data_IF_164077125751
#
_entry.id   IF_164077125751
#
_cell.length_a   1.000
_cell.length_b   1.000
_cell.length_c   1.000
_cell.angle_alpha   90.00
_cell.angle_beta   90.00
_cell.angle_gamma   90.00
#
_symmetry.space_group_name_H-M   'P 1'
#
loop_
_entity.id
_entity.type
_entity.pdbx_description
1 polymer ?
#
# COMPACT_ATOMS: atom_id res chain seq x y z
N UNK A 1 -3.87 27.60 0.02
CA UNK A 1 -4.01 25.87 -0.90
C UNK A 1 -2.11 25.93 -0.45
N UNK A 2 -1.89 24.22 0.57
CA UNK A 2 -0.82 23.88 0.59
C UNK A 2 -0.54 23.83 -0.94
N UNK A 3 0.44 24.20 -1.44
CA UNK A 3 1.17 23.47 -2.50
C UNK A 3 1.77 22.54 -2.35
N UNK A 4 1.28 21.14 -3.20
CA UNK A 4 2.22 20.06 -2.84
C UNK A 4 2.56 19.71 -5.11
N UNK A 5 3.98 18.94 -4.83
CA UNK A 5 4.66 18.49 -6.09
C UNK A 5 3.77 17.22 -5.84
N UNK A 6 4.26 16.07 -7.01
CA UNK A 6 4.03 14.93 -7.35
C UNK A 6 5.15 14.63 -8.13
N UNK A 7 5.96 13.84 -7.54
CA UNK A 7 7.41 13.00 -8.27
C UNK A 7 7.32 11.72 -8.29
N UNK A 8 8.04 11.23 -9.70
CA UNK A 8 8.21 10.21 -10.01
C UNK A 8 9.57 9.48 -8.93
N UNK A 9 9.44 8.84 -8.04
CA UNK A 9 10.77 8.39 -7.69
C UNK A 9 10.84 6.67 -8.53
N UNK A 10 12.26 7.35 -9.16
CA UNK A 10 12.77 6.48 -9.87
C UNK A 10 13.78 5.41 -9.24
N UNK A 11 13.02 4.26 -8.78
CA UNK A 11 13.89 3.22 -8.19
C UNK A 11 13.70 1.88 -8.57
N UNK A 12 14.39 0.63 -8.27
CA UNK A 12 14.20 -0.63 -8.64
C UNK A 12 13.24 -1.16 -7.42
N UNK A 13 11.94 -1.42 -7.79
CA UNK A 13 11.44 -2.07 -7.24
C UNK A 13 11.34 -3.76 -6.67
N UNK A 14 12.71 -4.39 -7.29
CA UNK A 14 13.04 -5.61 -7.47
C UNK A 14 13.18 -6.35 -5.74
N UNK A 15 12.13 -7.37 -5.26
CA UNK A 15 12.48 -7.37 -4.30
C UNK A 15 13.61 -8.10 -4.05
N UNK A 16 14.35 -8.50 -2.58
CA UNK A 16 15.51 -8.81 -2.27
C UNK A 16 15.82 -9.88 -2.15
N UNK A 17 16.70 -10.92 -2.33
CA UNK A 17 16.70 -12.46 -1.78
C UNK A 17 16.15 -12.63 -0.46
N UNK A 18 15.18 -13.56 -0.21
CA UNK A 18 14.52 -13.54 1.23
C UNK A 18 13.90 -11.99 1.73
N UNK A 19 13.43 -11.61 1.38
CA UNK A 19 13.07 -10.14 1.72
C UNK A 19 11.82 -10.46 2.31
N UNK A 20 11.12 -10.16 3.34
CA UNK A 20 9.41 -10.22 3.92
C UNK A 20 9.12 -8.97 3.68
N UNK A 21 7.61 -9.46 3.41
CA UNK A 21 6.91 -8.34 3.19
C UNK A 21 7.29 -7.15 3.67
N UNK A 22 7.04 -7.33 5.05
CA UNK A 22 7.58 -5.93 6.09
C UNK A 22 8.69 -5.32 5.71
N UNK A 23 9.86 -6.03 5.50
CA UNK A 23 10.59 -5.43 5.16
C UNK A 23 11.61 -4.42 3.62
N UNK A 24 10.64 -5.41 2.60
CA UNK A 24 9.96 -4.89 1.24
C UNK A 24 9.28 -3.65 1.34
N UNK A 25 8.33 -3.29 2.07
CA UNK A 25 7.35 -2.25 2.29
C UNK A 25 8.31 -0.74 2.78
N UNK A 26 8.98 -1.02 3.76
CA UNK A 26 9.96 -0.25 4.47
C UNK A 26 10.79 0.29 3.69
N UNK A 27 11.37 -0.88 2.77
CA UNK A 27 12.85 -0.66 2.22
C UNK A 27 12.07 0.50 1.21
N UNK A 28 10.87 0.57 0.09
CA UNK A 28 10.66 1.12 -0.70
C UNK A 28 10.04 2.38 -0.04
N UNK A 29 9.40 2.44 0.86
CA UNK A 29 9.22 4.06 1.34
C UNK A 29 9.89 5.03 1.47
N UNK A 30 11.22 4.02 2.13
CA UNK A 30 12.54 5.04 2.93
C UNK A 30 13.32 4.97 0.88
N UNK A 31 13.46 3.97 0.27
CA UNK A 31 14.16 4.77 -1.53
C UNK A 31 13.76 5.60 -2.13
N UNK A 32 11.95 5.45 -2.40
CA UNK A 32 11.32 6.27 -2.60
C UNK A 32 11.16 8.27 -1.97
N UNK A 33 11.14 8.31 -0.68
CA UNK A 33 11.32 9.28 -0.04
C UNK A 33 12.76 10.04 -0.66
N UNK A 34 14.00 8.79 -0.68
CA UNK A 34 15.69 8.86 -1.04
C UNK A 34 15.83 9.85 -2.17
N UNK A 35 15.27 9.57 -3.09
CA UNK A 35 15.38 9.02 -4.74
C UNK A 35 15.72 10.95 -4.97
N UNK A 36 14.63 12.10 -4.46
CA UNK A 36 14.51 13.36 -4.59
C UNK A 36 15.84 13.59 -3.93
N UNK A 37 16.68 14.67 -4.63
CA UNK A 37 17.73 15.62 -3.58
C UNK A 37 17.27 16.31 -2.92
N UNK A 38 18.13 16.69 -2.00
CA UNK A 38 18.37 16.97 -0.36
C UNK A 38 17.20 18.28 -0.89
N UNK A 39 16.81 19.23 0.30
CA UNK A 39 16.31 20.01 0.42
C UNK A 39 15.73 20.77 1.06
N UNK A 40 14.52 21.91 1.43
CA UNK A 40 14.19 22.72 2.12
C UNK A 40 12.49 22.42 2.86
N UNK A 41 12.00 21.13 1.61
CA UNK A 41 10.78 20.67 1.53
C UNK A 41 10.91 19.42 2.21
N UNK A 42 9.47 19.07 2.87
CA UNK A 42 9.08 17.43 3.11
C UNK A 42 8.98 16.78 2.16
N UNK A 43 9.31 15.33 2.09
CA UNK A 43 9.15 15.11 1.36
C UNK A 43 8.86 13.47 1.84
N UNK A 44 7.50 13.36 1.01
CA UNK A 44 6.41 12.09 2.32
C UNK A 44 6.42 11.00 1.01
N UNK A 45 7.25 10.07 1.07
CA UNK A 45 6.58 8.38 0.41
C UNK A 45 6.12 7.80 0.95
N UNK A 46 5.09 6.80 -0.08
CA UNK A 46 4.38 5.50 0.64
C UNK A 46 4.82 4.33 -0.29
N UNK A 47 4.73 3.40 0.46
CA UNK A 47 4.84 2.06 -0.34
C UNK A 47 3.65 1.51 0.08
N UNK A 48 2.89 0.39 -0.58
CA UNK A 48 1.59 -0.45 -0.01
C UNK A 48 1.71 -1.79 -0.84
N UNK A 49 1.88 -2.91 0.24
CA UNK A 49 2.06 -4.50 -0.50
C UNK A 49 0.53 -5.16 0.21
N UNK A 50 0.26 -5.94 -0.55
CA UNK A 50 -0.38 -6.79 -0.25
C UNK A 50 0.02 -8.24 0.09
N UNK A 51 0.64 -9.15 0.98
CA UNK A 51 0.61 -10.04 1.16
C UNK A 51 -0.18 -11.11 1.51
N UNK A 52 -0.43 -12.63 1.40
CA UNK A 52 -0.90 -13.45 2.08
C UNK A 52 0.20 -14.43 2.59
N UNK A 53 0.26 -14.86 4.14
CA UNK A 53 1.52 -15.31 5.04
C UNK A 53 2.80 -14.75 4.35
N UNK A 54 3.57 -15.33 3.67
CA UNK A 54 4.82 -14.92 3.39
C UNK A 54 5.25 -14.06 1.99
N UNK A 55 3.93 -14.15 1.31
CA UNK A 55 4.39 -14.06 0.00
C UNK A 55 3.65 -12.59 -0.63
N UNK A 56 3.86 -12.00 -1.61
CA UNK A 56 3.70 -10.60 -1.87
C UNK A 56 3.14 -11.23 -2.71
N UNK A 57 1.70 -10.31 -3.07
CA UNK A 57 1.03 -10.56 -4.36
C UNK A 57 1.30 -9.16 -5.18
N UNK A 58 1.37 -9.88 -6.17
CA UNK A 58 1.99 -8.87 -7.59
C UNK A 58 0.67 -8.00 -7.93
N UNK A 59 1.12 -6.69 -8.38
CA UNK A 59 -0.03 -6.03 -9.84
C UNK A 59 -0.73 -6.89 -10.47
N UNK A 60 -1.91 -7.27 -10.74
CA UNK A 60 -2.46 -7.35 -11.45
C UNK A 60 -2.58 -6.83 -12.66
N UNK A 61 -1.60 -7.71 -13.65
CA UNK A 61 -1.18 -6.58 -14.90
C UNK A 61 -2.46 -7.59 -15.92
N UNK A 62 -2.78 -8.63 -15.63
CA UNK A 62 -3.73 -9.34 -16.39
C UNK A 62 -4.90 -9.82 -15.85
N UNK A 63 -5.93 -10.61 -16.26
CA UNK A 63 -7.02 -11.37 -15.62
C UNK A 63 -6.79 -12.30 -15.48
N UNK A 64 -5.83 -13.04 -15.47
CA UNK A 64 -5.38 -14.52 -15.16
C UNK A 64 -4.64 -14.08 -13.97
N UNK A 65 -3.71 -12.84 -13.44
CA UNK A 65 -3.52 -12.88 -12.30
C UNK A 65 -4.06 -12.00 -11.23
N UNK A 66 -5.29 -11.09 -11.40
CA UNK A 66 -5.99 -11.02 -10.47
C UNK A 66 -6.70 -11.54 -10.00
N UNK A 67 -7.31 -12.97 -11.07
CA UNK A 67 -8.08 -14.35 -10.62
C UNK A 67 -7.39 -14.99 -8.94
N UNK A 68 -5.92 -15.61 -10.23
CA UNK A 68 -4.94 -16.02 -9.18
C UNK A 68 -5.32 -15.42 -8.00
N UNK A 69 -4.99 -13.73 -7.66
CA UNK A 69 -4.98 -13.03 -6.19
C UNK A 69 -6.09 -13.41 -5.69
N UNK A 70 -6.97 -13.35 -6.29
CA UNK A 70 -8.60 -13.52 -5.75
C UNK A 70 -9.04 -14.73 -4.81
N UNK A 71 -8.36 -15.98 -5.74
CA UNK A 71 -8.50 -17.30 -5.42
C UNK A 71 -8.08 -17.73 -4.24
N UNK A 72 -6.40 -16.91 -3.99
CA UNK A 72 -5.77 -16.75 -2.92
C UNK A 72 -6.10 -16.12 -1.70
N UNK A 73 -6.99 -15.24 -1.79
CA UNK A 73 -7.38 -14.42 -0.82
C UNK A 73 -9.17 -14.97 -0.53
N UNK A 74 -9.73 -15.07 -1.34
CA UNK A 74 -10.92 -16.01 -1.00
C UNK A 74 -10.96 -16.99 -0.19
N UNK A 75 -12.22 -15.75 1.10
CA UNK A 75 -12.33 -16.35 2.62
C UNK A 75 -11.10 -16.47 3.88
N UNK A 76 -9.85 -15.90 3.41
CA UNK A 76 -8.86 -16.29 4.02
C UNK A 76 -8.56 -14.43 4.92
N UNK A 77 -7.27 -14.72 5.21
CA UNK A 77 -7.25 -12.95 5.84
C UNK A 77 -5.64 -13.08 5.19
N UNK A 78 -5.51 -11.94 4.74
CA UNK A 78 -4.32 -11.33 4.30
C UNK A 78 -3.89 -9.84 4.99
N UNK A 79 -2.04 -10.06 4.47
CA UNK A 79 -1.89 -8.36 5.17
C UNK A 79 -1.88 -7.42 4.17
N UNK A 80 -2.16 -5.91 4.87
CA UNK A 80 -1.73 -5.26 3.52
C UNK A 80 -1.23 -4.45 4.48
N UNK A 81 0.23 -3.76 4.16
CA UNK A 81 1.75 -3.54 4.60
C UNK A 81 1.99 -2.06 4.20
N UNK A 82 1.60 -1.18 4.50
CA UNK A 82 1.37 0.36 4.07
C UNK A 82 2.91 0.95 5.21
N UNK A 83 4.11 1.36 4.52
CA UNK A 83 4.81 2.11 5.02
C UNK A 83 5.20 3.69 4.31
N UNK A 84 5.44 4.25 5.19
CA UNK A 84 5.77 5.86 4.75
C UNK A 84 6.82 6.14 5.48
N UNK A 85 8.00 6.81 4.60
CA UNK A 85 8.80 7.66 4.77
C UNK A 85 8.88 9.09 4.91
N UNK A 86 9.03 10.29 5.65
CA UNK A 86 9.14 11.38 5.51
C UNK A 86 10.99 11.95 5.95
N UNK A 87 11.32 12.75 4.89
CA UNK A 87 12.02 13.42 5.12
C UNK A 87 11.84 14.91 5.40
N UNK A 88 12.26 15.55 6.24
CA UNK A 88 12.22 16.46 6.84
C UNK A 88 13.40 17.59 6.02
N UNK A 89 13.06 18.64 6.55
CA UNK A 89 14.23 19.70 5.89
C UNK A 89 15.45 19.37 7.11
N UNK A 90 16.24 19.45 6.30
CA UNK A 90 18.00 19.16 7.15
C UNK A 90 17.89 17.83 7.07
N UNK A 91 17.22 17.10 6.51
CA UNK A 91 17.50 15.53 5.84
C UNK A 91 16.99 14.58 6.76
N UNK A 92 16.35 15.49 8.00
CA UNK A 92 16.30 13.66 9.19
C UNK A 92 15.10 12.84 8.45
N UNK A 93 15.04 11.44 8.52
CA UNK A 93 14.41 10.99 8.08
C UNK A 93 13.21 10.22 8.95
N UNK A 94 12.23 10.12 8.76
CA UNK A 94 10.82 9.31 10.03
C UNK A 94 10.45 8.12 9.18
N UNK A 95 10.37 7.14 9.65
CA UNK A 95 9.68 5.78 9.11
C UNK A 95 8.47 5.45 10.22
N UNK A 96 7.35 5.10 9.53
CA UNK A 96 6.47 4.32 9.97
C UNK A 96 5.67 3.15 9.21
N UNK A 97 5.20 2.16 9.91
CA UNK A 97 4.52 1.15 8.70
C UNK A 97 3.45 0.99 9.30
N UNK A 98 2.47 1.09 8.41
CA UNK A 98 0.93 0.80 9.27
C UNK A 98 0.49 -0.60 8.50
N UNK A 99 0.10 -2.12 9.52
CA UNK A 99 -0.14 -3.25 9.23
C UNK A 99 -1.50 -3.62 9.56
N UNK A 100 -2.45 -3.73 8.11
CA UNK A 100 -3.74 -4.34 8.21
C UNK A 100 -3.89 -5.46 8.04
N UNK A 101 -5.26 -6.25 8.85
CA UNK A 101 -5.38 -7.33 7.98
C UNK A 101 -6.70 -7.09 7.79
N UNK A 102 -6.77 -7.64 6.41
CA UNK A 102 -8.08 -8.01 5.25
C UNK A 102 -8.56 -9.16 5.78
N UNK A 103 -9.84 -9.77 5.49
CA UNK A 103 -10.33 -11.37 5.15
C UNK A 103 -11.62 -10.64 4.39
N UNK A 104 -11.53 -11.18 3.39
CA UNK A 104 -12.42 -11.71 2.43
C UNK A 104 -13.69 -12.61 2.89
N UNK A 105 -15.18 -12.48 2.66
CA UNK A 105 -15.72 -13.59 2.79
C UNK A 105 -15.10 -15.03 1.81
N UNK A 106 -15.72 -15.95 1.43
CA UNK A 106 -15.47 -17.19 0.27
C UNK A 106 -16.23 -16.68 -0.70
N UNK A 107 -15.73 -15.71 -2.10
CA UNK A 107 -16.33 -15.33 -2.90
C UNK A 107 -16.38 -16.31 -3.88
N UNK A 108 -17.72 -16.31 -4.11
CA UNK A 108 -18.37 -17.35 -4.99
C UNK A 108 -17.65 -16.99 -7.14
N UNK A 109 -17.97 -17.87 -7.72
CA UNK A 109 -17.56 -17.70 -9.33
C UNK A 109 -18.26 -16.64 -9.85
N UNK A 110 -19.43 -16.60 -9.20
CA UNK A 110 -20.27 -15.31 -10.02
C UNK A 110 -19.25 -13.78 -9.41
N UNK A 111 -18.86 -13.95 -7.97
CA UNK A 111 -18.66 -12.86 -7.34
C UNK A 111 -17.52 -12.54 -8.35
N UNK A 112 -16.07 -13.25 -8.46
CA UNK A 112 -15.32 -13.20 -9.21
C UNK A 112 -15.30 -12.66 -10.56
N UNK A 113 -16.39 -13.10 -11.13
CA UNK A 113 -16.22 -12.88 -12.42
C UNK A 113 -16.67 -11.62 -13.02
N UNK A 114 -18.04 -11.33 -12.02
CA UNK A 114 -18.66 -9.92 -11.50
C UNK A 114 -17.52 -8.90 -11.55
N UNK A 115 -16.43 -9.06 -10.86
CA UNK A 115 -14.91 -8.24 -9.98
C UNK A 115 -14.58 -7.69 -11.17
N UNK A 116 -14.23 -9.42 -11.76
CA UNK A 116 -12.80 -9.43 -12.90
C UNK A 116 -14.03 -8.50 -14.24
N UNK A 117 -14.65 -8.62 -14.41
CA UNK A 117 -15.33 -7.51 -15.37
C UNK A 117 -15.38 -6.14 -15.10
N UNK A 118 -15.51 -5.72 -13.99
CA UNK A 118 -15.84 -4.28 -13.71
C UNK A 118 -14.30 -3.90 -13.82
N UNK A 119 -12.98 -4.69 -13.55
CA UNK A 119 -11.72 -3.78 -14.11
C UNK A 119 -11.33 -3.07 -13.03
N UNK A 120 -11.86 -3.40 -11.76
CA UNK A 120 -11.23 -2.48 -10.68
C UNK A 120 -9.71 -3.28 -9.87
N UNK A 121 -9.17 -4.44 -10.62
CA UNK A 121 -8.28 -4.89 -9.88
C UNK A 121 -7.29 -4.41 -11.06
N UNK A 122 -7.43 -3.96 -12.09
CA UNK A 122 -5.92 -3.36 -13.25
C UNK A 122 -5.69 -2.69 -12.64
N UNK A 123 -4.02 -2.87 -12.59
CA UNK A 123 -2.80 -2.78 -11.60
C UNK A 123 -2.75 -2.58 -10.61
N UNK A 124 -3.98 -3.15 -9.26
CA UNK A 124 -3.87 -3.47 -8.22
C UNK A 124 -2.53 -4.76 -7.57
N UNK A 125 -2.38 -4.42 -6.42
CA UNK A 125 -1.67 -5.20 -5.38
C UNK A 125 -2.46 -6.12 -5.20
N UNK A 126 -2.51 -7.35 -5.07
CA UNK A 126 -3.56 -8.21 -4.76
C UNK A 126 -4.44 -8.57 -5.90
N UNK A 127 -4.52 -7.67 -6.90
CA UNK A 127 -5.80 -7.82 -7.71
C UNK A 127 -7.30 -6.94 -7.31
N UNK A 128 -7.06 -6.55 -6.06
CA UNK A 128 -8.19 -5.69 -5.80
C UNK A 128 -8.11 -4.07 -5.21
N UNK A 129 -8.95 -3.32 -5.49
CA UNK A 129 -9.57 -2.21 -4.68
C UNK A 129 -10.09 -1.86 -3.47
N UNK A 130 -9.76 -1.82 -2.42
CA UNK A 130 -10.88 -1.18 -0.90
C UNK A 130 -11.70 -0.48 -1.41
N UNK A 131 -11.37 0.90 -2.39
CA UNK A 131 -12.35 2.12 -2.35
C UNK A 131 -13.17 1.50 -3.74
N UNK A 132 -13.59 0.34 -3.82
CA UNK A 132 -14.33 -0.07 -5.15
C UNK A 132 -15.58 -1.13 -4.70
N UNK A 133 -15.93 -1.83 -5.73
CA UNK A 133 -16.86 -2.88 -5.40
C UNK A 133 -16.21 -3.96 -4.56
N UNK A 134 -14.97 -4.25 -4.49
CA UNK A 134 -13.97 -4.78 -3.37
C UNK A 134 -14.74 -4.76 -2.03
N UNK A 135 -15.24 -4.00 -1.46
CA UNK A 135 -15.39 -3.50 -0.31
C UNK A 135 -16.11 -4.40 0.09
N UNK A 136 -17.57 -4.27 -0.59
CA UNK A 136 -18.63 -5.49 -0.75
C UNK A 136 -18.48 -6.83 -0.41
N UNK A 137 -17.08 -6.88 -0.53
CA UNK A 137 -16.47 -8.74 -0.76
C UNK A 137 -15.81 -8.98 0.87
N UNK A 138 -15.45 -7.61 1.36
CA UNK A 138 -14.43 -7.52 2.91
C UNK A 138 -15.30 -8.03 3.96
N UNK A 139 -15.37 -9.05 4.51
CA UNK A 139 -15.94 -9.74 5.61
C UNK A 139 -15.32 -8.48 7.04
N UNK A 140 -14.20 -8.42 6.97
CA UNK A 140 -13.41 -7.93 7.94
C UNK A 140 -12.46 -7.38 7.85
N UNK A 141 -12.14 -6.28 8.44
CA UNK A 141 -10.67 -5.44 9.05
C UNK A 141 -10.38 -5.36 10.07
N UNK A 142 -9.15 -5.06 10.45
CA UNK A 142 -8.45 -5.00 11.71
C UNK A 142 -7.29 -4.19 11.30
N UNK A 143 -7.02 -3.02 11.89
CA UNK A 143 -6.14 -1.99 11.29
C UNK A 143 -6.92 -0.85 10.71
N UNK A 144 -6.11 -0.09 9.44
CA UNK A 144 -6.19 1.22 9.26
C UNK A 144 -6.75 1.11 7.76
N UNK A 145 -8.05 1.42 7.53
CA UNK A 145 -8.89 1.89 6.38
C UNK A 145 -7.69 2.41 4.63
N UNK A 146 -7.78 3.60 5.75
CA UNK A 146 -6.43 4.25 4.85
C UNK A 146 -5.19 3.78 4.87
N UNK A 147 -4.55 3.07 5.01
CA UNK A 147 -3.71 1.83 5.36
C UNK A 147 -3.41 0.97 4.07
N UNK A 148 -5.30 0.49 3.78
CA UNK A 148 -5.19 -0.40 2.62
C UNK A 148 -5.56 0.49 1.64
N UNK A 149 -5.87 1.31 1.91
CA UNK A 149 -6.49 2.31 0.68
C UNK A 149 -4.69 3.10 -0.30
N UNK A 150 -3.75 3.13 0.60
CA UNK A 150 -2.34 3.13 0.42
C UNK A 150 -1.33 3.93 1.38
N UNK A 151 -2.33 5.25 2.06
CA UNK A 151 -1.65 6.14 3.01
C UNK A 151 -2.29 6.22 4.38
N UNK A 152 -1.31 5.13 5.11
CA UNK A 152 -2.06 5.41 6.78
C UNK A 152 -2.05 6.65 7.27
N UNK A 153 -3.46 7.65 7.05
CA UNK A 153 -3.32 9.11 7.51
C UNK A 153 -2.99 9.14 9.41
N UNK A 154 -3.28 8.71 9.76
CA UNK A 154 -3.11 8.48 11.24
C UNK A 154 -1.18 8.50 11.40
N UNK A 155 -0.73 7.54 10.90
CA UNK A 155 0.66 7.83 11.03
C UNK A 155 1.27 8.78 10.38
N UNK A 156 0.64 8.98 8.90
CA UNK A 156 0.85 10.58 8.40
C UNK A 156 0.93 11.48 8.99
N UNK A 157 0.05 11.76 10.31
CA UNK A 157 0.00 13.14 10.39
C UNK A 157 0.73 12.74 11.82
N UNK A 158 1.27 12.09 12.33
CA UNK A 158 1.73 11.70 13.23
C UNK A 158 3.05 11.89 12.90
N UNK A 159 3.70 11.25 11.81
CA UNK A 159 4.82 11.95 11.51
C UNK A 159 5.22 13.36 10.93
N UNK A 160 4.28 14.09 10.55
CA UNK A 160 4.02 15.69 9.84
C UNK A 160 4.45 16.17 10.78
N UNK A 161 3.24 15.47 11.36
CA UNK A 161 3.22 17.13 13.05
C UNK A 161 4.35 16.86 14.17
N UNK A 162 5.15 15.50 14.00
CA UNK A 162 6.48 15.23 14.90
C UNK A 162 7.54 15.92 14.09
N UNK A 163 7.48 15.74 13.08
CA UNK A 163 8.66 16.54 11.97
C UNK A 163 8.52 18.20 12.06
N UNK A 164 7.20 18.70 12.85
CA UNK A 164 7.14 20.33 12.65
C UNK A 164 6.38 20.85 11.79
N UNK A 165 5.53 20.00 10.45
CA UNK A 165 5.00 20.44 9.57
C UNK A 165 3.74 20.99 9.79
N UNK A 166 3.14 22.05 9.23
CA UNK A 166 2.17 23.06 9.61
C UNK A 166 1.08 22.38 9.32
N UNK A 167 0.15 21.32 10.38
CA UNK A 167 -0.70 20.55 10.17
C UNK A 167 -1.54 20.65 11.30
N UNK A 168 -3.46 21.29 11.65
CA UNK A 168 -4.15 21.77 12.18
C UNK A 168 -4.77 20.33 12.42
#
# INVERSE_FOLDING_TARGET
MSDFTVEAADIDETAHPREVPRDYARRMAREKALALPPGDAFVLAGDTVVACGRRVLPKAEDEKTARECLALLSGRRHRVLSAIALRAPGGTLHERLNETIVRFKQLSKDEVEAYIAGGEWEGKAGGYAIQGSAEGLIAWISGSHSGVVGLPLFETRALLKGAGFPIG
#
